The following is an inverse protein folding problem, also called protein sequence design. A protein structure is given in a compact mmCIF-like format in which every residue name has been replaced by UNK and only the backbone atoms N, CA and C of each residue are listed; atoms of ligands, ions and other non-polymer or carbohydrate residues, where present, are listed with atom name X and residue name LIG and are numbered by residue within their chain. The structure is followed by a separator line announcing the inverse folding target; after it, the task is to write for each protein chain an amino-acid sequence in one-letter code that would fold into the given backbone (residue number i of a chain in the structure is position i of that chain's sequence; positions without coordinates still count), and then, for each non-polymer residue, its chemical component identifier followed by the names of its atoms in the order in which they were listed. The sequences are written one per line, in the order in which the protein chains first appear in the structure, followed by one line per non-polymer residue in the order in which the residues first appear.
data_IF_534704117972
#
_entry.id   IF_534704117972
#
_cell.length_a   1.000
_cell.length_b   1.000
_cell.length_c   1.000
_cell.angle_alpha   90.00
_cell.angle_beta   90.00
_cell.angle_gamma   90.00
#
_symmetry.space_group_name_H-M   'P 1'
#
loop_
_entity.id
_entity.type
_entity.pdbx_description
1 polymer ?
#
# COMPACT_ATOMS: atom_id res chain seq x y z
N UNK A 1 5.62 -68.93 24.97
CA UNK A 1 5.84 -68.83 26.35
C UNK A 1 5.70 -67.65 26.69
N UNK A 2 4.83 -67.53 28.21
CA UNK A 2 4.69 -66.14 28.82
C UNK A 2 5.23 -64.77 28.40
N UNK A 3 4.38 -63.56 29.35
CA UNK A 3 3.09 -63.42 30.48
C UNK A 3 3.53 -61.69 30.17
N UNK A 4 2.70 -60.93 30.21
CA UNK A 4 2.35 -59.98 31.23
C UNK A 4 3.08 -59.80 32.50
N UNK A 5 3.21 -58.32 32.60
CA UNK A 5 2.48 -56.95 32.47
C UNK A 5 2.89 -55.48 33.34
N UNK A 6 2.50 -54.34 33.10
CA UNK A 6 2.70 -52.83 33.32
C UNK A 6 1.77 -51.57 32.94
N UNK A 7 0.74 -51.66 33.18
CA UNK A 7 -0.56 -50.67 33.14
C UNK A 7 0.39 -49.23 33.83
N UNK A 8 0.09 -48.48 32.82
CA UNK A 8 -0.77 -46.94 33.56
C UNK A 8 -1.13 -45.85 32.48
N UNK A 9 -1.75 -45.80 31.46
CA UNK A 9 -3.31 -44.67 32.42
C UNK A 9 -2.76 -43.37 32.00
N UNK A 10 -3.60 -42.91 31.23
CA UNK A 10 -4.46 -41.57 30.63
C UNK A 10 -5.31 -41.38 29.27
N UNK A 11 -6.29 -40.39 29.44
CA UNK A 11 -7.40 -40.65 28.68
C UNK A 11 -7.50 -39.96 27.20
N UNK A 12 -8.19 -40.62 26.68
CA UNK A 12 -8.36 -40.07 24.79
C UNK A 12 -9.37 -38.11 25.44
N UNK A 13 -8.70 -37.83 24.63
CA UNK A 13 -9.82 -36.66 24.18
C UNK A 13 -9.62 -35.97 22.84
N UNK A 14 -10.73 -36.60 22.34
CA UNK A 14 -11.02 -35.83 20.99
C UNK A 14 -11.76 -34.62 20.84
N UNK A 15 -10.26 -33.67 20.41
CA UNK A 15 -11.06 -32.09 20.18
C UNK A 15 -11.34 -31.33 19.37
N UNK A 16 -12.68 -31.93 18.84
CA UNK A 16 -13.09 -30.99 18.01
C UNK A 16 -13.58 -29.19 18.25
N UNK A 17 -12.43 -28.53 17.76
CA UNK A 17 -12.74 -27.37 18.21
C UNK A 17 -12.19 -26.28 16.95
N UNK A 18 -13.24 -25.69 16.29
CA UNK A 18 -12.94 -24.64 15.25
C UNK A 18 -12.33 -23.50 15.70
N UNK A 19 -11.42 -23.26 15.40
CA UNK A 19 -10.13 -22.19 15.83
C UNK A 19 -10.08 -21.36 14.41
N UNK A 20 -10.94 -20.57 13.77
CA UNK A 20 -10.89 -19.16 13.40
C UNK A 20 -9.85 -18.12 13.99
N UNK A 21 -8.76 -17.97 12.98
CA UNK A 21 -8.00 -16.74 13.39
C UNK A 21 -8.70 -15.63 14.19
N UNK A 22 -8.86 -15.98 15.60
CA UNK A 22 -9.10 -14.85 16.37
C UNK A 22 -8.60 -12.94 15.83
N UNK A 23 -9.62 -12.30 16.31
CA UNK A 23 -9.18 -11.20 16.26
C UNK A 23 -9.39 -10.56 17.46
N UNK A 24 -8.57 -9.44 17.61
CA UNK A 24 -8.09 -9.00 19.03
C UNK A 24 -9.56 -8.52 19.58
N UNK A 25 -9.13 -8.37 20.74
CA UNK A 25 -10.52 -7.93 21.59
C UNK A 25 -11.33 -6.76 21.41
N UNK A 26 -12.68 -6.37 20.98
CA UNK A 26 -13.09 -5.33 20.94
C UNK A 26 -13.73 -4.99 22.30
N UNK A 27 -12.83 -3.80 23.36
CA UNK A 27 -13.89 -3.44 24.17
C UNK A 27 -13.88 -1.47 23.85
N UNK A 28 -14.90 -0.55 23.70
CA UNK A 28 -15.02 0.92 23.28
C UNK A 28 -16.32 1.18 22.70
N UNK A 29 -17.18 0.14 23.08
CA UNK A 29 -19.08 0.83 23.10
C UNK A 29 -19.48 1.17 21.86
N UNK A 30 -20.64 1.08 21.40
CA UNK A 30 -21.59 1.18 20.05
C UNK A 30 -21.79 0.79 19.49
N UNK A 31 -22.01 -0.12 18.88
CA UNK A 31 -23.18 -0.63 18.45
C UNK A 31 -23.21 -0.57 17.34
N UNK A 32 -23.64 -1.41 16.27
CA UNK A 32 -24.78 -1.37 14.79
C UNK A 32 -23.92 -1.45 13.49
N UNK A 33 -23.81 -2.67 12.64
CA UNK A 33 -23.88 -2.69 11.17
C UNK A 33 -24.79 -1.62 10.61
N UNK A 34 -23.86 -0.42 10.07
CA UNK A 34 -24.74 0.81 9.67
C UNK A 34 -23.89 1.88 8.92
N UNK A 35 -24.34 2.61 8.04
CA UNK A 35 -23.80 3.49 7.04
C UNK A 35 -22.23 4.04 7.68
N UNK A 36 -22.26 4.42 9.02
CA UNK A 36 -21.22 5.15 9.88
C UNK A 36 -19.76 4.59 9.47
N UNK A 37 -19.30 3.15 9.30
CA UNK A 37 -18.14 2.65 8.41
C UNK A 37 -18.09 3.15 7.40
N UNK A 38 -19.07 3.04 6.85
CA UNK A 38 -18.65 3.71 5.45
C UNK A 38 -18.78 4.65 5.01
N UNK A 39 -19.03 5.66 5.46
CA UNK A 39 -18.91 7.30 5.81
C UNK A 39 -16.87 7.46 6.47
N UNK A 40 -17.01 6.72 7.30
CA UNK A 40 -15.48 7.04 7.95
C UNK A 40 -14.29 6.55 7.25
N UNK A 41 -14.79 5.47 6.28
CA UNK A 41 -14.13 5.03 5.38
C UNK A 41 -13.91 5.89 3.79
N UNK A 42 -14.95 6.45 3.78
CA UNK A 42 -15.02 7.24 2.32
C UNK A 42 -15.09 8.79 2.86
N UNK A 43 -14.56 9.41 3.94
CA UNK A 43 -13.92 11.08 3.41
C UNK A 43 -12.97 10.69 4.74
N UNK A 44 -12.50 9.78 4.78
CA UNK A 44 -10.80 9.88 5.05
C UNK A 44 -9.57 10.05 3.90
N UNK A 45 -10.26 9.38 2.76
CA UNK A 45 -9.16 9.98 1.82
C UNK A 45 -8.88 11.59 1.66
N UNK A 46 -9.99 12.03 1.76
CA UNK A 46 -10.18 13.50 0.97
C UNK A 46 -9.34 14.69 1.31
N UNK A 47 -8.28 14.70 2.72
CA UNK A 47 -7.95 15.75 2.98
C UNK A 47 -6.51 15.63 2.29
N UNK A 48 -5.68 14.46 2.44
CA UNK A 48 -4.63 13.75 1.68
C UNK A 48 -4.55 13.46 -0.01
N UNK A 49 -5.47 13.59 -0.18
CA UNK A 49 -6.00 13.21 -1.75
C UNK A 49 -5.92 15.14 -2.16
N UNK A 50 -6.44 15.88 -1.63
CA UNK A 50 -6.97 17.04 -2.09
C UNK A 50 -5.95 18.08 -1.50
N UNK A 51 -4.33 17.45 -0.28
CA UNK A 51 -3.26 18.16 -0.29
C UNK A 51 -3.49 19.38 0.95
N UNK A 52 -4.66 19.12 1.53
CA UNK A 52 -5.16 19.97 2.57
C UNK A 52 -4.22 19.69 4.02
N UNK A 53 -4.11 20.67 4.83
CA UNK A 53 -3.40 20.74 5.83
C UNK A 53 -4.26 19.70 6.65
N UNK A 54 -3.25 18.58 7.68
CA UNK A 54 -4.05 17.80 8.68
C UNK A 54 -5.16 18.74 9.48
N UNK A 55 -4.34 19.65 9.76
CA UNK A 55 -5.97 20.47 10.87
C UNK A 55 -7.10 20.89 10.34
N UNK A 56 -7.03 21.08 9.00
CA UNK A 56 -8.09 21.46 8.27
C UNK A 56 -9.49 20.70 8.58
N UNK A 57 -9.68 19.43 8.92
CA UNK A 57 -10.89 18.78 9.65
C UNK A 57 -11.10 19.19 10.83
N UNK A 58 -10.40 20.08 11.62
CA UNK A 58 -10.90 20.70 12.57
C UNK A 58 -11.46 22.09 12.73
N UNK A 59 -11.59 22.46 11.92
CA UNK A 59 -11.90 24.33 11.36
C UNK A 59 -13.61 23.91 11.61
N UNK A 60 -13.91 24.81 12.53
CA UNK A 60 -14.80 24.67 13.11
C UNK A 60 -16.32 24.63 11.45
N UNK A 61 -15.90 25.48 10.57
CA UNK A 61 -16.79 25.31 9.30
C UNK A 61 -16.72 23.88 9.07
N UNK A 62 -16.03 23.70 8.80
CA UNK A 62 -16.20 22.30 8.15
C UNK A 62 -16.97 20.75 9.32
N UNK A 63 -16.65 21.01 10.32
CA UNK A 63 -17.10 20.38 11.68
C UNK A 63 -18.90 20.95 11.46
N UNK A 64 -18.91 22.08 11.28
CA UNK A 64 -20.70 22.64 11.44
C UNK A 64 -21.15 22.15 10.17
N UNK A 65 -20.67 22.33 8.79
CA UNK A 65 -21.04 21.42 7.64
C UNK A 65 -21.37 20.20 7.72
N UNK A 66 -20.58 19.18 8.37
CA UNK A 66 -20.41 17.71 8.30
C UNK A 66 -21.83 18.03 9.31
N UNK A 67 -22.03 18.10 10.69
CA UNK A 67 -23.00 18.27 11.54
C UNK A 67 -24.40 18.56 10.73
N UNK A 68 -24.21 18.82 9.60
CA UNK A 68 -25.53 19.52 8.94
C UNK A 68 -25.83 18.60 8.23
N UNK A 69 -25.12 18.12 7.17
CA UNK A 69 -25.06 16.98 6.34
C UNK A 69 -25.56 15.62 7.18
N UNK A 70 -24.70 14.96 8.02
CA UNK A 70 -25.28 14.06 9.06
C UNK A 70 -25.40 14.49 10.18
N UNK A 71 -25.92 14.70 11.16
CA UNK A 71 -25.74 15.21 12.98
C UNK A 71 -25.27 13.93 14.00
N UNK A 72 -25.31 12.66 13.57
CA UNK A 72 -24.41 11.33 13.89
C UNK A 72 -23.31 11.18 13.62
N UNK A 73 -22.46 12.36 12.70
CA UNK A 73 -21.17 11.99 12.24
C UNK A 73 -20.48 12.44 13.40
N UNK A 74 -19.95 11.50 14.08
CA UNK A 74 -19.12 12.10 15.22
C UNK A 74 -17.28 12.45 14.42
N UNK A 75 -16.56 13.53 14.18
CA UNK A 75 -15.49 13.89 13.32
C UNK A 75 -14.01 13.25 14.35
N UNK A 76 -13.44 12.42 13.72
CA UNK A 76 -12.40 11.86 14.50
C UNK A 76 -11.55 13.10 14.37
N UNK A 77 -10.67 13.18 15.77
CA UNK A 77 -9.53 13.90 15.59
C UNK A 77 -8.40 14.33 15.22
N UNK A 78 -7.92 15.19 15.02
CA UNK A 78 -6.40 14.83 14.21
C UNK A 78 -5.59 13.92 14.32
N UNK A 79 -5.23 13.59 16.06
CA UNK A 79 -4.56 12.94 16.72
C UNK A 79 -4.79 11.29 16.17
N UNK A 80 -5.99 11.02 16.22
CA UNK A 80 -6.35 9.97 15.66
C UNK A 80 -5.96 9.70 13.84
N UNK A 81 -6.24 10.81 13.16
CA UNK A 81 -5.52 10.93 12.05
C UNK A 81 -4.06 10.35 11.69
N UNK A 82 -3.70 11.33 12.61
CA UNK A 82 -1.91 11.00 12.06
C UNK A 82 -1.78 10.13 12.94
N UNK A 83 -1.83 9.17 14.18
CA UNK A 83 -1.34 8.03 14.51
C UNK A 83 -2.14 6.79 14.36
N UNK A 84 -3.08 6.77 14.00
CA UNK A 84 -3.73 5.59 13.07
C UNK A 84 -4.20 5.64 11.75
N UNK A 85 -5.01 6.55 10.94
CA UNK A 85 -5.48 6.46 9.82
C UNK A 85 -4.49 6.72 8.48
N UNK A 86 -3.42 7.17 9.33
CA UNK A 86 -2.50 7.81 7.99
C UNK A 86 -1.57 6.43 8.31
N UNK A 87 -1.28 5.96 9.37
CA UNK A 87 -0.15 4.51 9.32
C UNK A 87 -0.45 3.47 8.71
N UNK A 88 -2.23 3.61 8.86
CA UNK A 88 -3.01 2.01 8.42
C UNK A 88 -3.22 2.17 7.01
N UNK A 89 -3.29 3.19 6.55
CA UNK A 89 -3.73 3.70 4.79
C UNK A 89 -1.99 3.53 3.99
N UNK A 90 -1.25 3.85 4.76
CA UNK A 90 -0.16 3.52 4.33
C UNK A 90 0.32 2.02 3.90
N UNK A 91 0.43 1.19 5.22
CA UNK A 91 0.69 -0.08 5.15
C UNK A 91 -0.46 -1.01 4.59
N UNK A 92 -1.75 -0.25 4.26
CA UNK A 92 -3.08 -0.80 2.91
C UNK A 92 -2.13 -0.62 1.74
N UNK A 93 -1.72 0.78 1.14
CA UNK A 93 -1.23 0.81 0.46
C UNK A 93 0.07 0.46 0.13
N UNK A 94 1.10 0.68 0.94
CA UNK A 94 2.35 -0.37 0.39
C UNK A 94 2.35 -1.78 -0.12
N UNK A 95 1.50 -2.21 1.06
CA UNK A 95 0.72 -4.04 0.90
C UNK A 95 0.05 -4.19 -0.95
N UNK A 96 -0.81 -3.30 -1.12
CA UNK A 96 -1.03 -3.63 -2.68
C UNK A 96 0.11 -2.87 -3.74
N UNK A 97 0.88 -1.85 -3.64
CA UNK A 97 2.01 -1.71 -4.43
C UNK A 97 2.94 -2.84 -4.72
N UNK A 98 2.99 -3.52 -3.23
CA UNK A 98 4.16 -4.50 -3.13
C UNK A 98 3.50 -5.57 -3.72
N UNK A 99 2.37 -5.82 -3.94
CA UNK A 99 1.51 -7.00 -4.60
C UNK A 99 1.84 -7.03 -5.92
N UNK A 100 1.77 -5.90 -6.80
CA UNK A 100 1.49 -5.28 -8.10
C UNK A 100 2.95 -5.59 -8.52
N UNK A 101 3.84 -5.08 -8.02
CA UNK A 101 5.27 -5.28 -8.20
C UNK A 101 5.56 -6.36 -8.42
N UNK A 102 5.23 -7.39 -7.51
CA UNK A 102 5.74 -9.07 -7.67
C UNK A 102 4.35 -9.37 -8.59
N UNK A 103 3.64 -9.10 -9.28
CA UNK A 103 2.53 -9.81 -9.82
C UNK A 103 3.20 -9.82 -11.62
N UNK A 104 3.72 -8.23 -11.84
CA UNK A 104 4.26 -7.89 -12.56
C UNK A 104 6.11 -8.67 -12.75
N UNK A 105 6.53 -9.42 -11.80
CA UNK A 105 7.70 -10.33 -11.49
C UNK A 105 7.89 -11.25 -13.24
N UNK A 106 6.90 -11.92 -13.50
CA UNK A 106 7.19 -12.99 -14.44
C UNK A 106 7.59 -12.55 -15.89
N UNK A 107 7.32 -11.59 -16.42
CA UNK A 107 7.43 -11.19 -18.15
C UNK A 107 7.38 -9.96 -18.61
N UNK A 108 7.69 -8.53 -17.39
CA UNK A 108 7.56 -7.77 -17.55
C UNK A 108 8.21 -6.50 -17.22
N UNK A 109 9.38 -6.27 -16.21
CA UNK A 109 10.10 -5.71 -15.83
C UNK A 109 11.48 -5.58 -16.47
N UNK A 110 11.73 -7.00 -16.97
CA UNK A 110 13.16 -6.50 -17.77
C UNK A 110 12.79 -5.85 -19.49
N UNK A 111 11.58 -5.94 -19.78
CA UNK A 111 11.57 -4.71 -21.30
C UNK A 111 11.28 -3.38 -20.22
N UNK A 112 11.22 -3.30 -19.58
CA UNK A 112 10.80 -1.79 -18.84
C UNK A 112 12.04 -1.30 -17.66
N UNK A 113 13.10 -2.27 -17.58
CA UNK A 113 14.35 -1.99 -16.91
C UNK A 113 14.80 -1.79 -18.68
N UNK A 114 15.17 -2.37 -19.66
CA UNK A 114 15.78 -2.09 -20.68
C UNK A 114 15.66 -0.61 -21.16
N UNK A 115 14.23 -0.49 -21.55
CA UNK A 115 13.64 0.40 -21.36
C UNK A 115 14.47 1.86 -20.79
N UNK A 116 14.19 2.11 -19.62
CA UNK A 116 14.69 2.69 -18.68
C UNK A 116 16.04 3.03 -19.02
N UNK A 117 17.44 2.04 -18.56
CA UNK A 117 18.52 2.10 -19.70
C UNK A 117 18.34 2.72 -20.29
N UNK A 118 17.83 2.34 -21.42
CA UNK A 118 18.05 3.04 -23.07
C UNK A 118 17.79 4.46 -22.87
N UNK A 119 16.98 5.30 -22.06
CA UNK A 119 16.19 6.74 -21.63
C UNK A 119 17.18 7.66 -21.08
N UNK A 120 18.03 6.70 -19.87
CA UNK A 120 19.33 7.00 -19.07
C UNK A 120 20.43 7.35 -20.20
N UNK A 121 20.79 6.88 -21.21
CA UNK A 121 21.72 6.92 -22.12
C UNK A 121 22.02 7.89 -23.12
N UNK A 122 20.57 8.09 -24.08
CA UNK A 122 19.91 9.02 -24.36
C UNK A 122 19.36 10.20 -23.85
N UNK A 123 19.38 10.60 -22.63
CA UNK A 123 18.92 11.58 -21.88
C UNK A 123 19.23 12.93 -22.66
N UNK A 124 20.38 13.04 -23.31
CA UNK A 124 20.58 14.39 -24.17
C UNK A 124 20.14 14.71 -25.27
N UNK A 125 20.20 13.82 -26.31
CA UNK A 125 19.21 13.64 -27.54
C UNK A 125 18.10 13.58 -27.29
N UNK A 126 17.35 12.95 -26.30
CA UNK A 126 16.05 13.14 -25.95
C UNK A 126 15.92 15.02 -25.51
N UNK A 127 16.21 15.25 -24.53
CA UNK A 127 16.18 16.48 -24.57
C UNK A 127 16.51 17.79 -25.74
N UNK A 128 17.65 17.35 -26.12
CA UNK A 128 17.56 18.17 -27.58
C UNK A 128 16.42 17.90 -28.31
N UNK A 129 16.00 17.09 -29.33
CA UNK A 129 14.81 16.73 -30.04
C UNK A 129 13.32 17.50 -29.16
N UNK A 130 13.06 16.71 -27.98
CA UNK A 130 11.53 17.27 -27.12
C UNK A 130 12.15 19.11 -26.64
N UNK A 131 13.18 19.12 -26.59
CA UNK A 131 13.22 20.73 -26.50
C UNK A 131 12.94 21.56 -27.68
N UNK A 132 13.18 21.18 -28.47
CA UNK A 132 13.26 21.83 -29.88
C UNK A 132 11.90 21.89 -30.26
N UNK A 133 10.64 20.97 -29.92
CA UNK A 133 9.41 21.16 -30.23
C UNK A 133 8.69 21.65 -28.85
N UNK A 134 8.04 23.09 -29.05
CA UNK A 134 7.32 23.66 -28.10
C UNK A 134 5.65 23.01 -27.53
N UNK A 135 5.33 21.88 -28.48
CA UNK A 135 4.22 21.25 -27.98
C UNK A 135 4.98 19.76 -27.25
N UNK A 136 5.54 19.31 -27.18
CA UNK A 136 6.52 18.63 -26.41
C UNK A 136 7.37 18.73 -25.58
N UNK A 137 7.59 19.86 -25.54
CA UNK A 137 8.82 20.43 -24.78
C UNK A 137 8.35 20.00 -22.93
N UNK A 138 7.22 20.09 -22.47
CA UNK A 138 7.20 19.73 -21.18
C UNK A 138 7.00 18.10 -20.98
N UNK A 139 7.46 17.11 -21.57
CA UNK A 139 7.52 15.58 -21.54
C UNK A 139 9.25 15.83 -21.76
N UNK A 140 9.91 16.88 -21.33
CA UNK A 140 11.23 16.98 -21.28
C UNK A 140 11.40 16.18 -19.58
N UNK A 141 12.02 14.86 -19.75
CA UNK A 141 12.23 14.67 -18.47
C UNK A 141 13.17 15.98 -17.75
N UNK A 142 12.60 15.94 -16.23
CA UNK A 142 13.05 16.60 -14.96
C UNK A 142 14.40 15.91 -14.42
N UNK A 143 15.22 16.86 -13.99
CA UNK A 143 16.02 16.14 -12.93
C UNK A 143 15.93 15.20 -12.27
N UNK A 144 14.68 15.17 -11.39
CA UNK A 144 13.84 14.70 -10.64
C UNK A 144 13.67 13.61 -11.10
N UNK A 145 12.93 12.81 -12.15
CA UNK A 145 12.30 12.24 -12.77
C UNK A 145 13.70 11.34 -13.22
N UNK A 146 15.17 11.89 -13.45
CA UNK A 146 16.38 11.01 -13.88
C UNK A 146 16.74 10.43 -12.81
N UNK A 147 16.69 11.15 -11.50
CA UNK A 147 17.23 10.59 -9.83
C UNK A 147 16.35 9.25 -9.77
N UNK A 148 15.07 9.47 -10.02
CA UNK A 148 14.18 7.90 -9.67
C UNK A 148 14.45 7.28 -10.71
N UNK A 149 14.32 7.38 -12.00
CA UNK A 149 15.07 6.72 -12.82
C UNK A 149 16.24 5.29 -13.03
N UNK A 150 17.18 6.50 -12.22
CA UNK A 150 18.70 6.30 -11.81
C UNK A 150 18.94 5.07 -10.62
N UNK A 151 17.81 5.03 -9.84
CA UNK A 151 17.35 4.45 -8.38
C UNK A 151 16.99 3.53 -8.97
N UNK A 152 15.79 3.62 -9.97
CA UNK A 152 14.89 2.27 -10.11
C UNK A 152 15.67 1.14 -10.83
N UNK A 153 16.56 1.70 -11.80
CA UNK A 153 17.63 1.11 -12.64
C UNK A 153 18.38 0.12 -11.44
N UNK A 154 19.17 0.91 -10.52
CA UNK A 154 19.98 0.28 -9.75
C UNK A 154 19.62 -0.97 -9.41
N UNK A 155 18.15 -0.45 -8.61
CA UNK A 155 17.44 -1.63 -7.80
C UNK A 155 17.16 -2.83 -8.89
N UNK A 156 17.14 -2.55 -9.73
CA UNK A 156 16.49 -3.58 -10.34
C UNK A 156 17.58 -4.24 -11.57
N UNK A 157 18.94 -3.71 -11.57
CA UNK A 157 20.10 -4.42 -12.55
C UNK A 157 20.28 -5.53 -11.88
N UNK A 158 20.89 -5.92 -10.50
CA UNK A 158 21.15 -7.43 -9.80
C UNK A 158 19.54 -8.18 -10.71
N UNK A 159 18.08 -7.92 -10.03
CA UNK A 159 17.39 -8.75 -10.64
C UNK A 159 17.67 -9.03 -11.72
N UNK A 160 17.51 -8.22 -12.94
CA UNK A 160 17.56 -8.64 -14.28
C UNK A 160 19.04 -9.69 -14.66
N UNK A 161 20.13 -9.43 -14.20
CA UNK A 161 21.15 -9.99 -14.09
C UNK A 161 20.79 -11.90 -13.68
N UNK A 162 20.29 -11.81 -12.62
CA UNK A 162 19.35 -12.84 -12.36
C UNK A 162 18.99 -13.87 -12.88
N UNK A 163 17.80 -12.85 -13.74
CA UNK A 163 16.81 -13.24 -14.70
C UNK A 163 16.92 -13.66 -15.83
N UNK A 164 18.02 -13.34 -16.55
CA UNK A 164 18.76 -13.53 -17.74
C UNK A 164 19.42 -15.15 -17.33
N UNK A 165 20.20 -15.30 -16.05
CA UNK A 165 20.79 -16.20 -15.88
C UNK A 165 19.91 -17.52 -15.68
N UNK A 166 18.78 -17.23 -14.85
CA UNK A 166 17.69 -18.00 -14.53
C UNK A 166 16.82 -18.64 -16.11
N UNK A 167 16.76 -17.60 -17.22
CA UNK A 167 16.03 -17.92 -18.60
C UNK A 167 16.89 -18.69 -19.36
N UNK A 168 18.64 -18.94 -18.74
CA UNK A 168 18.87 -20.11 -19.91
C UNK A 168 19.30 -19.52 -21.59
N UNK A 169 19.62 -17.89 -21.36
CA UNK A 169 19.72 -17.43 -22.20
C UNK A 169 21.51 -17.41 -22.53
#
# INVERSE_FOLDING_TARGET
MAAISGEASEEAEETDLNDDPTLPPSIGSTTTTSSDEILSARLLPKPVKDELPMYSVQKDGFRQMLKTFDNRYEIPDQSYFSRTAVPELYAITRRRVAEQVAADCSTRWGSTQKMIERILEQEKAIRVVLGSDRKVSNLVLSWQDLDVLTAINAALSPLAEFTDVMSGS
#
